data_IF_198594581531
#
_entry.id   IF_198594581531
#
_cell.length_a   1.000
_cell.length_b   1.000
_cell.length_c   1.000
_cell.angle_alpha   90.00
_cell.angle_beta   90.00
_cell.angle_gamma   90.00
#
_symmetry.space_group_name_H-M   'P 1'
#
loop_
_entity.id
_entity.type
_entity.pdbx_description
1 polymer ?
#
# COMPACT_ATOMS: atom_id res chain seq x y z
N UNK A 1 -14.15 0.98 -11.55
CA UNK A 1 -15.11 2.12 -12.71
C UNK A 1 -14.12 3.29 -12.81
N UNK A 2 -12.73 2.72 -13.66
CA UNK A 2 -12.19 3.74 -14.65
C UNK A 2 -12.06 3.53 -15.94
N UNK A 3 -13.22 3.48 -16.70
CA UNK A 3 -12.70 2.94 -18.20
C UNK A 3 -13.08 4.56 -18.86
N UNK A 4 -11.76 4.87 -19.32
CA UNK A 4 -11.85 5.08 -20.87
C UNK A 4 -13.17 6.36 -21.57
N UNK A 5 -12.77 7.20 -21.06
CA UNK A 5 -13.31 8.28 -21.99
C UNK A 5 -12.48 9.25 -22.83
N UNK A 6 -12.19 8.72 -24.03
CA UNK A 6 -10.83 9.54 -24.58
C UNK A 6 -11.40 10.86 -25.73
N UNK A 7 -10.75 11.78 -25.05
CA UNK A 7 -10.67 12.85 -25.60
C UNK A 7 -9.48 13.24 -27.03
N UNK A 8 -9.67 13.24 -28.11
CA UNK A 8 -8.44 13.13 -29.37
C UNK A 8 -7.23 14.68 -28.92
N UNK A 9 -5.93 13.68 -28.50
CA UNK A 9 -4.84 14.77 -28.88
C UNK A 9 -3.71 14.91 -28.01
N UNK A 10 -3.79 14.21 -26.92
CA UNK A 10 -2.97 14.62 -25.79
C UNK A 10 -1.99 13.24 -25.10
N UNK A 11 -1.16 13.95 -25.20
CA UNK A 11 0.14 12.99 -23.74
C UNK A 11 -0.83 11.60 -23.07
N UNK A 12 -0.78 10.01 -22.87
CA UNK A 12 -1.14 10.04 -22.17
C UNK A 12 -1.49 10.32 -20.47
N UNK A 13 -2.14 10.39 -19.66
CA UNK A 13 -2.23 11.04 -18.88
C UNK A 13 -1.16 10.51 -18.09
N UNK A 14 -0.24 11.72 -17.34
CA UNK A 14 0.91 10.89 -16.51
C UNK A 14 -0.07 11.11 -14.77
N UNK A 15 0.44 9.71 -14.81
CA UNK A 15 0.00 9.38 -13.09
C UNK A 15 0.64 10.23 -12.06
N UNK A 16 -0.18 10.46 -10.97
CA UNK A 16 0.27 11.33 -9.83
C UNK A 16 1.63 9.95 -9.50
N UNK A 17 2.70 10.38 -9.03
CA UNK A 17 3.23 9.67 -8.06
C UNK A 17 2.56 9.48 -6.93
N UNK A 18 2.17 7.77 -6.78
CA UNK A 18 1.97 7.71 -5.15
C UNK A 18 2.94 6.55 -4.80
N UNK A 19 3.00 6.41 -2.89
CA UNK A 19 3.80 6.11 -2.43
C UNK A 19 3.21 4.32 -2.92
N UNK A 20 4.09 3.32 -2.77
CA UNK A 20 3.32 2.40 -3.55
C UNK A 20 2.72 1.34 -1.81
N UNK A 21 1.46 0.30 -2.33
CA UNK A 21 1.11 -0.13 -1.37
C UNK A 21 1.83 -0.39 0.21
N UNK A 22 1.24 -0.01 1.39
CA UNK A 22 1.88 -0.71 2.40
C UNK A 22 2.57 -1.90 2.41
N UNK A 23 3.69 -2.73 2.93
CA UNK A 23 4.16 -3.59 3.38
C UNK A 23 3.65 -4.95 3.44
N UNK A 24 2.44 -4.08 4.38
CA UNK A 24 1.43 -5.48 5.31
C UNK A 24 0.56 -6.15 3.94
N UNK A 25 0.73 -7.19 3.95
CA UNK A 25 -0.71 -8.23 3.24
C UNK A 25 -2.26 -7.21 3.20
N UNK A 26 -2.68 -7.29 2.39
CA UNK A 26 -4.27 -7.22 1.98
C UNK A 26 -4.65 -8.69 2.84
N UNK A 27 -5.78 -8.08 4.14
CA UNK A 27 -6.36 -9.83 4.56
C UNK A 27 -7.36 -10.09 3.61
N UNK A 28 -7.37 -10.97 3.13
CA UNK A 28 -8.20 -11.31 1.72
C UNK A 28 -9.08 -12.57 2.20
N UNK A 29 -9.24 -13.20 3.61
CA UNK A 29 -9.50 -13.87 4.20
C UNK A 29 -10.58 -14.64 3.57
N UNK A 30 -11.73 -13.89 3.53
CA UNK A 30 -12.67 -13.93 2.84
C UNK A 30 -12.97 -13.70 1.31
N UNK A 31 -13.37 -14.49 0.88
CA UNK A 31 -13.41 -14.22 -0.79
C UNK A 31 -14.64 -15.15 -0.89
N UNK A 32 -15.43 -14.44 -1.78
CA UNK A 32 -16.73 -15.32 -2.89
C UNK A 32 -16.36 -15.01 -4.05
N UNK A 33 -16.33 -16.06 -5.34
CA UNK A 33 -16.56 -16.17 -6.23
C UNK A 33 -17.94 -16.86 -7.28
N UNK A 34 -18.66 -15.93 -8.15
CA UNK A 34 -19.39 -16.28 -8.73
C UNK A 34 -18.87 -17.54 -9.48
N UNK A 35 -19.62 -18.58 -9.13
CA UNK A 35 -19.52 -19.92 -10.38
C UNK A 35 -18.29 -20.45 -9.82
N UNK A 36 -17.63 -20.94 -8.29
CA UNK A 36 -16.50 -21.22 -7.81
C UNK A 36 -17.01 -22.03 -7.17
N UNK A 37 -16.97 -23.32 -6.55
CA UNK A 37 -17.12 -24.33 -5.72
C UNK A 37 -15.51 -24.34 -4.93
N UNK A 38 -15.49 -23.82 -3.90
CA UNK A 38 -14.39 -24.12 -3.26
C UNK A 38 -14.17 -25.57 -2.50
N UNK A 39 -12.84 -26.31 -3.00
CA UNK A 39 -13.02 -27.23 -2.54
C UNK A 39 -11.95 -27.03 -1.14
N UNK A 40 -12.20 -27.21 -0.02
CA UNK A 40 -11.53 -27.62 1.12
C UNK A 40 -11.13 -28.88 1.36
N UNK A 41 -9.91 -29.50 1.51
CA UNK A 41 -9.48 -30.71 2.17
C UNK A 41 -9.65 -30.88 3.73
N UNK A 42 -9.83 -31.67 4.38
CA UNK A 42 -9.55 -31.57 5.68
C UNK A 42 -8.05 -31.64 5.97
N UNK A 43 -7.01 -32.44 5.74
CA UNK A 43 -5.63 -32.39 5.74
C UNK A 43 -5.07 -31.20 5.75
N UNK A 44 -5.10 -30.56 4.70
CA UNK A 44 -5.06 -28.87 4.67
C UNK A 44 -5.43 -27.92 5.03
N UNK A 45 -6.60 -28.08 5.74
CA UNK A 45 -7.44 -26.87 6.88
C UNK A 45 -6.49 -27.19 8.31
N UNK A 46 -6.47 -28.50 8.18
CA UNK A 46 -5.50 -28.94 9.85
C UNK A 46 -3.86 -27.99 9.50
N UNK A 47 -3.45 -28.61 8.29
CA UNK A 47 -1.81 -27.67 8.29
C UNK A 47 -1.90 -26.52 8.51
N UNK A 48 -3.28 -25.27 7.65
CA UNK A 48 -3.24 -23.97 7.69
C UNK A 48 -3.80 -23.56 9.08
N UNK A 49 -4.29 -24.07 10.05
CA UNK A 49 -4.99 -23.83 11.14
C UNK A 49 -4.00 -23.61 12.18
N UNK A 50 -3.00 -25.18 12.20
CA UNK A 50 -1.58 -25.41 12.34
C UNK A 50 -0.50 -23.94 12.91
N UNK A 51 -0.25 -23.70 11.01
CA UNK A 51 0.67 -22.70 11.18
C UNK A 51 0.06 -22.00 11.30
N UNK A 52 -1.30 -20.59 11.20
CA UNK A 52 -1.74 -20.01 11.96
C UNK A 52 -2.14 -19.66 13.27
N UNK A 53 -1.93 -20.49 13.91
CA UNK A 53 -1.87 -20.89 15.55
C UNK A 53 -0.23 -20.44 15.85
N UNK A 54 0.68 -21.16 15.32
CA UNK A 54 2.25 -20.81 15.35
C UNK A 54 2.49 -19.41 15.08
N UNK A 55 1.77 -18.74 13.90
CA UNK A 55 1.80 -17.63 13.77
C UNK A 55 1.62 -16.84 14.85
N UNK A 56 0.27 -16.97 15.30
CA UNK A 56 -0.84 -16.35 16.38
C UNK A 56 0.58 -16.41 17.31
N UNK A 57 0.95 -17.64 18.27
CA UNK A 57 1.84 -17.14 19.23
C UNK A 57 2.67 -16.60 19.26
N UNK A 58 3.33 -16.76 17.79
CA UNK A 58 5.11 -16.08 17.65
C UNK A 58 4.39 -14.70 17.55
N UNK A 59 3.45 -14.04 17.02
CA UNK A 59 3.31 -12.53 16.96
C UNK A 59 2.69 -12.15 18.34
N UNK A 60 1.64 -12.73 19.19
CA UNK A 60 1.44 -12.51 20.40
C UNK A 60 2.56 -12.30 21.48
N UNK A 61 3.93 -13.17 21.25
CA UNK A 61 4.91 -12.77 22.62
C UNK A 61 5.78 -11.86 21.81
N UNK A 62 6.02 -11.74 20.89
CA UNK A 62 6.58 -10.21 20.07
C UNK A 62 5.71 -9.17 20.77
N UNK A 63 4.35 -9.15 20.10
CA UNK A 63 3.42 -8.10 21.38
C UNK A 63 3.54 -7.89 22.46
N UNK A 64 3.38 -8.53 22.97
CA UNK A 64 3.16 -8.64 24.61
C UNK A 64 4.85 -8.39 25.32
N UNK A 65 5.89 -8.64 24.34
CA UNK A 65 7.63 -7.95 24.89
C UNK A 65 7.64 -6.66 24.53
N UNK A 66 7.18 -6.14 23.21
CA UNK A 66 7.39 -5.03 22.82
C UNK A 66 6.23 -3.90 23.84
N UNK A 67 5.49 -3.94 24.12
CA UNK A 67 3.81 -3.83 25.20
C UNK A 67 4.83 -3.33 26.14
N UNK A 68 5.27 -4.38 27.17
CA UNK A 68 6.28 -4.34 28.11
C UNK A 68 6.89 -3.16 28.05
N UNK A 69 8.17 -3.74 27.31
CA UNK A 69 9.46 -2.68 27.05
C UNK A 69 8.59 -0.83 26.86
N UNK A 70 7.50 -0.56 26.15
CA UNK A 70 6.87 0.95 25.73
C UNK A 70 6.14 0.94 27.29
N UNK A 71 5.72 0.07 28.63
CA UNK A 71 5.52 0.57 29.46
C UNK A 71 6.19 0.67 30.16
N UNK A 72 7.44 -0.01 29.96
CA UNK A 72 8.26 0.73 30.96
C UNK A 72 8.91 1.55 30.66
N UNK A 73 9.31 2.35 29.71
CA UNK A 73 10.20 2.95 28.65
C UNK A 73 8.88 4.80 29.15
N UNK A 74 7.31 4.56 29.02
CA UNK A 74 6.77 5.44 29.39
C UNK A 74 6.14 5.94 31.14
N UNK A 75 6.67 4.63 31.62
CA UNK A 75 6.17 4.94 33.28
C UNK A 75 7.87 5.52 33.25
N UNK A 76 8.96 5.53 33.23
CA UNK A 76 10.07 6.11 32.96
C UNK A 76 10.40 7.68 32.85
N UNK A 77 9.23 7.98 31.78
CA UNK A 77 9.63 9.01 30.76
C UNK A 77 8.47 9.97 32.16
N UNK A 78 7.06 9.60 32.27
CA UNK A 78 6.31 10.40 33.19
C UNK A 78 7.22 10.49 34.77
N UNK A 79 7.96 9.87 35.28
CA UNK A 79 8.42 9.82 36.80
C UNK A 79 9.44 10.95 36.60
N UNK A 80 10.71 10.80 35.39
CA UNK A 80 10.99 12.13 35.41
C UNK A 80 10.44 13.14 34.84
N UNK A 81 9.51 13.67 34.22
CA UNK A 81 9.02 14.93 33.88
C UNK A 81 8.32 15.33 35.42
N UNK A 82 7.73 14.58 35.55
CA UNK A 82 6.74 14.84 37.17
C UNK A 82 7.88 15.34 38.44
N UNK A 83 9.02 15.41 38.49
CA UNK A 83 10.04 16.26 39.07
C UNK A 83 10.29 16.99 38.83
N UNK A 84 9.83 17.83 37.99
CA UNK A 84 10.02 19.24 37.36
C UNK A 84 8.66 19.98 37.08
N UNK A 85 7.52 19.83 38.24
CA UNK A 85 6.46 20.61 38.53
C UNK A 85 6.08 20.46 40.17
N UNK A 86 6.75 21.77 40.25
CA UNK A 86 6.37 22.11 41.51
C UNK A 86 5.11 23.12 41.37
N UNK A 87 3.68 22.61 42.10
CA UNK A 87 3.21 23.38 42.83
C UNK A 87 1.31 23.71 41.51
N UNK A 88 0.65 22.47 41.02
CA UNK A 88 -0.06 23.24 41.58
C UNK A 88 -1.16 21.82 41.66
N UNK A 89 -2.29 21.66 42.46
CA UNK A 89 -2.57 20.23 42.73
C UNK A 89 -3.89 20.18 41.88
N UNK A 90 -4.21 19.30 40.86
CA UNK A 90 -5.97 19.01 40.64
C UNK A 90 -5.37 17.28 40.77
N UNK A 91 -5.82 16.53 41.34
CA UNK A 91 -5.82 15.12 41.14
C UNK A 91 -6.37 14.37 39.65
N UNK A 92 -5.69 13.74 39.10
CA UNK A 92 -5.66 13.44 37.85
C UNK A 92 -5.02 11.60 38.11
N UNK A 93 -6.72 11.21 39.20
CA UNK A 93 -6.70 9.40 39.53
C UNK A 93 -5.85 8.76 38.04
N UNK A 94 -5.12 8.15 37.90
CA UNK A 94 -4.32 7.21 37.70
C UNK A 94 -5.37 5.95 36.99
N UNK A 95 -5.54 6.22 35.66
CA UNK A 95 -6.55 5.08 35.34
C UNK A 95 -5.83 3.64 35.19
N UNK A 96 -5.76 3.00 35.81
CA UNK A 96 -5.63 1.50 35.65
C UNK A 96 -6.15 0.97 34.85
N UNK A 97 -5.04 0.99 33.69
CA UNK A 97 -5.24 -0.47 32.75
C UNK A 97 -4.69 0.37 31.58
N UNK A 98 -3.88 0.28 30.94
CA UNK A 98 -3.46 -0.19 29.22
C UNK A 98 -3.49 0.90 28.58
N UNK A 99 -3.69 2.23 29.05
CA UNK A 99 -3.59 3.48 28.31
C UNK A 99 -2.09 3.83 27.37
N UNK A 100 -1.87 3.09 26.81
CA UNK A 100 -0.33 3.34 26.00
C UNK A 100 -0.82 4.60 24.98
N UNK A 101 -0.11 5.99 25.23
CA UNK A 101 -0.42 6.80 24.74
C UNK A 101 -0.37 6.85 22.88
N UNK A 102 -1.48 6.68 22.47
CA UNK A 102 -0.99 6.51 20.82
C UNK A 102 -0.80 7.06 19.87
N UNK A 103 0.07 7.73 19.99
CA UNK A 103 1.02 9.10 19.11
C UNK A 103 1.59 8.87 17.88
N UNK A 104 2.26 7.27 17.84
CA UNK A 104 3.23 7.48 16.77
C UNK A 104 2.77 5.69 16.08
N UNK A 105 2.14 5.14 16.61
CA UNK A 105 1.79 3.90 15.77
C UNK A 105 1.24 3.89 14.52
N UNK A 106 0.56 5.02 14.11
CA UNK A 106 -0.13 5.06 12.69
C UNK A 106 1.00 5.88 11.77
N UNK A 107 2.10 6.11 12.25
CA UNK A 107 3.59 6.72 11.16
C UNK A 107 3.99 5.58 10.48
N UNK A 108 3.93 4.31 10.89
CA UNK A 108 5.05 2.97 10.22
C UNK A 108 3.50 2.35 9.41
N UNK A 109 2.21 2.41 9.46
CA UNK A 109 1.58 2.61 8.56
C UNK A 109 1.37 2.83 6.99
N UNK A 110 1.87 3.99 6.77
CA UNK A 110 2.04 4.81 5.46
C UNK A 110 3.47 4.52 5.23
N UNK A 111 3.62 3.73 3.61
CA UNK A 111 5.18 3.84 3.40
C UNK A 111 5.11 5.37 2.64
N UNK A 112 6.43 5.56 2.73
CA UNK A 112 6.95 6.88 2.00
C UNK A 112 7.11 8.06 2.27
N UNK A 113 7.71 8.76 1.85
CA UNK A 113 7.44 9.92 2.12
C UNK A 113 6.55 11.21 2.27
N UNK A 114 6.33 11.44 4.08
CA UNK A 114 5.26 12.13 4.10
C UNK A 114 5.58 13.80 3.93
N UNK A 115 4.68 14.28 2.68
CA UNK A 115 4.41 15.82 2.63
C UNK A 115 4.22 16.50 4.24
N UNK A 116 4.62 17.59 4.68
CA UNK A 116 4.33 18.43 5.83
C UNK A 116 3.42 19.22 5.64
N UNK A 117 3.04 19.79 4.14
CA UNK A 117 2.45 20.26 3.71
C UNK A 117 1.25 19.64 2.57
N UNK A 118 -0.31 19.45 2.54
CA UNK A 118 -1.00 18.68 2.13
C UNK A 118 -1.05 19.52 0.87
N UNK A 119 -0.77 18.62 -0.70
CA UNK A 119 -1.47 18.78 -1.74
C UNK A 119 -2.54 17.82 -2.24
N UNK A 120 -3.30 18.61 -3.48
CA UNK A 120 -4.33 17.84 -3.43
C UNK A 120 -3.98 16.62 -4.25
N UNK A 121 -4.97 15.94 -4.90
CA UNK A 121 -4.30 14.64 -5.57
C UNK A 121 -4.10 14.67 -7.14
N UNK A 122 -4.91 15.52 -7.73
CA UNK A 122 -4.45 15.87 -9.04
C UNK A 122 -2.83 17.12 -9.15
N UNK A 123 -2.84 18.16 -7.76
CA UNK A 123 -1.51 18.70 -7.99
C UNK A 123 -0.36 17.90 -7.44
N UNK A 124 -0.34 16.94 -7.76
CA UNK A 124 1.11 16.13 -7.09
C UNK A 124 1.89 15.76 -8.09
N UNK A 125 2.97 15.57 -8.15
CA UNK A 125 4.20 15.73 -9.06
C UNK A 125 3.91 14.45 -9.80
N UNK A 126 3.49 14.05 -10.99
CA UNK A 126 2.95 12.78 -11.99
C UNK A 126 4.18 12.64 -12.17
N UNK A 127 4.10 10.57 -12.54
CA UNK A 127 5.61 10.38 -13.34
C UNK A 127 5.73 10.79 -14.57
N UNK A 128 6.98 10.66 -14.93
CA UNK A 128 7.05 10.28 -16.42
C UNK A 128 6.56 10.12 -17.53
N UNK A 129 6.25 10.86 -18.46
CA UNK A 129 5.25 9.94 -19.92
C UNK A 129 6.02 9.11 -20.21
N UNK A 130 4.94 7.80 -20.29
CA UNK A 130 5.54 6.50 -21.19
C UNK A 130 6.83 6.88 -22.29
N UNK A 131 6.06 8.13 -22.75
CA UNK A 131 7.03 8.57 -24.09
C UNK A 131 8.10 8.65 -24.26
N UNK A 132 8.44 9.34 -22.75
CA UNK A 132 9.87 10.49 -22.48
C UNK A 132 10.33 8.92 -22.07
N UNK A 133 9.91 7.76 -21.43
CA UNK A 133 10.91 6.46 -20.72
C UNK A 133 11.17 5.51 -21.91
N UNK A 134 10.44 5.78 -22.70
CA UNK A 134 10.04 4.26 -24.65
C UNK A 134 11.92 5.23 -24.78
N UNK A 135 12.15 6.63 -25.23
CA UNK A 135 12.32 7.54 -25.42
C UNK A 135 13.85 7.70 -24.77
N UNK A 136 13.72 7.30 -23.81
CA UNK A 136 15.27 6.77 -22.95
C UNK A 136 16.22 6.05 -22.78
N UNK A 137 15.15 4.89 -23.23
CA UNK A 137 15.43 3.43 -23.55
C UNK A 137 15.73 3.02 -24.49
N UNK A 138 15.47 4.11 -25.80
CA UNK A 138 15.48 4.06 -27.21
C UNK A 138 17.33 4.54 -27.42
N UNK A 139 17.23 5.55 -26.52
CA UNK A 139 18.88 6.53 -26.55
C UNK A 139 19.68 5.92 -25.96
N UNK A 140 19.01 4.85 -24.98
CA UNK A 140 20.24 3.93 -24.40
C UNK A 140 20.89 2.26 -24.93
N UNK A 141 19.83 2.42 -26.32
CA UNK A 141 19.66 1.06 -26.87
C UNK A 141 19.30 -0.19 -26.62
N UNK A 142 18.46 -0.21 -25.57
CA UNK A 142 17.59 -1.08 -25.26
C UNK A 142 16.56 -1.77 -25.26
N UNK A 143 15.69 -0.87 -26.17
CA UNK A 143 14.82 -1.07 -26.82
C UNK A 143 15.31 -0.51 -28.06
N UNK A 144 14.37 -1.30 -29.10
CA UNK A 144 14.76 -1.01 -31.00
C UNK A 144 13.26 -0.46 -31.22
N UNK A 145 13.81 0.67 -31.95
CA UNK A 145 12.23 1.83 -32.74
C UNK A 145 11.24 0.76 -33.66
N UNK A 146 12.17 -0.10 -34.39
CA UNK A 146 10.99 -1.07 -35.66
C UNK A 146 10.12 -1.93 -34.96
N UNK A 147 10.51 -2.41 -33.74
CA UNK A 147 9.64 -3.45 -33.28
C UNK A 147 8.77 -2.65 -32.34
N UNK A 148 8.72 -1.37 -31.81
CA UNK A 148 7.54 -0.34 -31.26
C UNK A 148 6.65 0.06 -32.43
N UNK A 149 7.12 0.82 -33.44
CA UNK A 149 7.01 0.78 -34.76
C UNK A 149 5.65 -0.28 -35.62
N UNK A 150 6.29 -1.57 -35.51
CA UNK A 150 5.47 -2.64 -35.85
C UNK A 150 4.33 -3.64 -34.92
N UNK A 151 4.39 -3.26 -34.04
CA UNK A 151 3.52 -3.97 -32.79
C UNK A 151 2.35 -2.55 -32.92
N UNK A 152 2.42 -1.19 -33.40
CA UNK A 152 1.44 -0.21 -33.36
C UNK A 152 1.01 -0.31 -34.84
N UNK A 153 1.48 -0.29 -35.60
CA UNK A 153 0.88 -1.26 -37.01
C UNK A 153 0.04 -2.31 -37.09
N UNK A 154 0.77 -3.24 -36.47
CA UNK A 154 -0.05 -4.46 -36.16
C UNK A 154 -1.69 -4.37 -35.86
N UNK A 155 -1.91 -3.35 -34.55
CA UNK A 155 -2.87 -3.05 -34.14
C UNK A 155 -3.62 -2.21 -34.93
N UNK A 156 -3.20 -1.25 -36.12
CA UNK A 156 -4.44 -0.74 -36.93
C UNK A 156 -4.20 -1.44 -37.84
N UNK A 157 -3.61 -2.70 -38.49
CA UNK A 157 -3.94 -3.76 -39.42
C UNK A 157 -4.98 -4.65 -39.05
N UNK A 158 -4.88 -5.32 -37.17
CA UNK A 158 -6.02 -5.71 -36.87
C UNK A 158 -7.74 -5.37 -37.34
N UNK A 159 -7.69 -3.97 -36.82
CA UNK A 159 -8.65 -3.02 -36.77
C UNK A 159 -9.28 -2.64 -37.84
N UNK A 160 -8.14 -2.45 -39.30
CA UNK A 160 -8.65 -2.11 -40.58
C UNK A 160 -8.74 -3.59 -41.27
N UNK A 161 -8.33 -4.97 -41.09
CA UNK A 161 -9.38 -6.13 -41.42
C UNK A 161 -10.42 -6.22 -41.02
N UNK A 162 -11.14 -6.15 -39.59
CA UNK A 162 -12.43 -5.62 -38.76
C UNK A 162 -13.20 -5.01 -39.45
N UNK A 163 -13.00 -3.87 -40.31
CA UNK A 163 -13.99 -2.97 -40.84
C UNK A 163 -13.60 -3.44 -42.24
N UNK A 164 -13.22 -3.90 -43.30
CA UNK A 164 -13.11 -4.86 -44.56
C UNK A 164 -13.92 -6.06 -44.63
N UNK A 165 -14.13 -6.69 -43.92
CA UNK A 165 -15.23 -7.66 -43.86
C UNK A 165 -16.46 -7.57 -43.21
N UNK A 166 -17.82 -7.14 -44.48
CA UNK A 166 -19.11 -7.32 -43.73
C UNK A 166 -19.14 -8.46 -43.78
N UNK A 167 -19.93 -9.50 -43.15
CA UNK A 167 -20.47 -10.59 -43.16
C UNK A 167 -21.59 -10.25 -41.53
#
# INVERSE_FOLDING_TARGET
MFLKEAGNGRELAKKPQYCLASDLPLNLYETSFEGVDWRCDAESLCFVISQLQGLWAHHSVKTTMIRRMLWDLETSYLHMNSAKQDDTQLSKEVPLVDSIKLQYQCLNLVPGARTKVYRPLLSRPTCESLETRVEHYVKRQRLDRDILQKSSSSSLQTNIANLNNPN
#
